data_IF_081610311807
#
_entry.id   IF_081610311807
#
_cell.length_a   1.000
_cell.length_b   1.000
_cell.length_c   1.000
_cell.angle_alpha   90.00
_cell.angle_beta   90.00
_cell.angle_gamma   90.00
#
_symmetry.space_group_name_H-M   'P 1'
#
loop_
_entity.id
_entity.type
_entity.pdbx_description
1 polymer ?
#
# COMPACT_ATOMS: atom_id res chain seq x y z
N UNK A 1 8.52 4.29 -19.84
CA UNK A 1 9.49 3.77 -19.04
C UNK A 1 10.70 4.86 -18.57
N UNK A 2 10.25 5.99 -18.61
CA UNK A 2 11.34 6.77 -18.26
C UNK A 2 11.98 7.03 -17.04
N UNK A 3 11.47 6.33 -16.26
CA UNK A 3 11.83 6.47 -14.85
C UNK A 3 13.04 5.12 -14.79
N UNK A 4 13.06 4.17 -15.52
CA UNK A 4 13.77 2.85 -15.23
C UNK A 4 14.92 3.08 -16.22
N UNK A 5 15.14 4.26 -17.04
CA UNK A 5 16.11 4.59 -18.00
C UNK A 5 17.07 6.02 -16.87
N UNK A 6 16.47 6.21 -16.35
CA UNK A 6 16.95 7.76 -15.81
C UNK A 6 17.60 7.16 -14.01
N UNK A 7 17.24 5.47 -13.94
CA UNK A 7 17.90 4.91 -12.67
C UNK A 7 18.91 4.37 -12.91
N UNK A 8 18.89 3.60 -13.98
CA UNK A 8 20.40 2.98 -14.80
C UNK A 8 21.32 3.79 -15.50
N UNK A 9 20.68 5.18 -16.07
CA UNK A 9 21.62 6.52 -16.16
C UNK A 9 22.57 6.89 -15.00
N UNK A 10 21.84 7.25 -14.02
CA UNK A 10 22.17 7.54 -12.34
C UNK A 10 23.46 6.54 -11.90
N UNK A 11 22.99 5.37 -12.19
CA UNK A 11 23.69 4.16 -11.76
C UNK A 11 24.82 4.07 -12.69
N UNK A 12 24.71 4.29 -13.55
CA UNK A 12 26.50 3.93 -14.83
C UNK A 12 26.96 5.38 -14.28
N UNK A 13 26.50 6.34 -14.19
CA UNK A 13 27.26 7.91 -13.44
C UNK A 13 27.91 7.39 -12.32
N UNK A 14 27.20 7.28 -11.24
CA UNK A 14 27.76 6.95 -10.12
C UNK A 14 29.11 5.68 -10.10
N UNK A 15 28.93 4.39 -10.82
CA UNK A 15 29.73 3.44 -11.09
C UNK A 15 31.06 4.28 -12.34
N UNK A 16 30.69 5.24 -12.76
CA UNK A 16 32.16 5.54 -13.82
C UNK A 16 32.39 6.70 -12.59
N UNK A 17 32.06 7.51 -12.14
CA UNK A 17 32.99 8.73 -11.03
C UNK A 17 33.43 7.26 -9.72
N UNK A 18 32.99 6.04 -9.56
CA UNK A 18 33.92 5.59 -8.30
C UNK A 18 35.25 4.63 -9.15
N UNK A 19 34.99 4.24 -10.37
CA UNK A 19 36.24 3.64 -11.01
C UNK A 19 37.36 5.11 -11.37
N UNK A 20 36.90 6.02 -12.05
CA UNK A 20 37.54 7.21 -12.47
C UNK A 20 38.43 7.81 -11.08
N UNK A 21 37.53 7.60 -10.16
CA UNK A 21 38.15 8.19 -8.30
C UNK A 21 39.50 7.11 -8.36
N UNK A 22 39.17 5.73 -8.43
CA UNK A 22 40.05 4.39 -7.91
C UNK A 22 41.44 4.93 -8.84
N UNK A 23 41.00 4.75 -10.54
CA UNK A 23 41.81 4.98 -11.48
C UNK A 23 43.31 6.10 -11.17
N UNK A 24 42.58 6.98 -10.52
CA UNK A 24 43.12 8.40 -10.66
C UNK A 24 43.74 8.03 -9.34
N UNK A 25 43.81 7.22 -8.30
CA UNK A 25 44.40 6.72 -6.92
C UNK A 25 45.36 6.03 -7.52
N UNK A 26 45.44 5.41 -8.53
CA UNK A 26 46.71 4.43 -9.03
C UNK A 26 47.62 5.42 -9.91
N UNK A 27 47.30 6.35 -10.27
CA UNK A 27 48.11 7.36 -11.23
C UNK A 27 48.89 8.44 -10.75
N UNK A 28 48.50 8.51 -9.43
CA UNK A 28 49.56 9.69 -8.44
C UNK A 28 51.01 8.44 -8.00
N UNK A 29 52.14 9.39 -8.26
CA UNK A 29 53.33 8.77 -7.89
C UNK A 29 53.49 8.95 -6.74
N UNK A 30 53.67 7.89 -6.03
CA UNK A 30 54.11 7.92 -5.03
C UNK A 30 55.77 7.33 -4.68
N UNK A 31 56.56 7.87 -5.14
CA UNK A 31 57.63 7.82 -4.86
C UNK A 31 58.53 9.14 -5.61
N UNK A 32 58.62 10.33 -4.83
CA UNK A 32 59.11 11.53 -5.50
C UNK A 32 60.73 11.76 -5.20
N UNK A 33 60.87 12.85 -5.88
CA UNK A 33 62.76 13.48 -5.57
C UNK A 33 62.94 13.21 -4.44
N UNK A 34 61.69 14.07 -3.51
CA UNK A 34 62.41 13.67 -2.24
C UNK A 34 61.48 12.82 -1.22
N UNK A 35 61.97 12.89 -0.03
CA UNK A 35 60.90 11.58 1.25
C UNK A 35 59.85 12.64 1.31
N UNK A 36 59.61 13.44 1.45
CA UNK A 36 58.14 14.65 1.62
C UNK A 36 57.27 14.27 0.43
N UNK A 37 57.74 14.68 -1.04
CA UNK A 37 56.89 14.36 -1.67
C UNK A 37 56.39 12.98 -2.43
N UNK A 38 57.07 11.75 -1.93
CA UNK A 38 56.39 10.88 -1.48
C UNK A 38 55.61 10.37 -0.32
N UNK A 39 55.56 11.20 0.44
CA UNK A 39 54.73 10.94 2.08
C UNK A 39 53.46 11.59 1.20
N UNK A 40 53.26 12.70 0.81
CA UNK A 40 52.51 13.44 0.40
C UNK A 40 51.58 12.54 -0.88
N UNK A 41 52.32 12.25 -2.32
CA UNK A 41 51.97 10.94 -3.27
C UNK A 41 51.18 9.58 -2.32
N UNK A 42 51.89 9.06 -1.39
CA UNK A 42 51.11 8.10 -0.61
C UNK A 42 49.44 8.54 -0.14
N UNK A 43 49.78 10.03 0.92
CA UNK A 43 48.52 10.15 1.25
C UNK A 43 47.50 10.40 0.46
N UNK A 44 47.69 11.24 -0.76
CA UNK A 44 46.71 11.51 -1.84
C UNK A 44 45.95 10.86 -2.59
N UNK A 45 46.64 9.27 -2.71
CA UNK A 45 46.78 8.06 -3.27
C UNK A 45 45.74 7.22 -2.15
N UNK A 46 45.88 7.44 -0.96
CA UNK A 46 44.94 6.68 0.23
C UNK A 46 43.76 7.96 0.20
N UNK A 47 43.71 8.71 -0.01
CA UNK A 47 42.79 9.98 0.30
C UNK A 47 41.59 9.48 -1.00
N UNK A 48 42.20 9.35 -1.99
CA UNK A 48 41.30 9.33 -3.74
C UNK A 48 40.55 7.71 -3.10
N UNK A 49 41.32 6.45 -2.56
CA UNK A 49 41.17 5.23 -2.40
C UNK A 49 39.80 5.02 -1.69
N UNK A 50 40.39 6.00 -0.23
CA UNK A 50 39.34 6.08 0.78
C UNK A 50 37.84 6.80 -0.02
N UNK A 51 37.96 7.67 -1.01
CA UNK A 51 36.88 8.19 -1.34
C UNK A 51 36.06 7.57 -2.33
N UNK A 52 36.67 6.91 -3.45
CA UNK A 52 35.88 5.59 -3.82
C UNK A 52 35.40 4.73 -3.12
N UNK A 53 36.15 4.51 -1.85
CA UNK A 53 35.73 3.38 -1.01
C UNK A 53 34.22 3.60 -0.41
N UNK A 54 34.08 4.48 -0.08
CA UNK A 54 33.04 5.37 0.55
C UNK A 54 31.90 5.81 -0.27
N UNK A 55 32.26 6.23 -1.17
CA UNK A 55 31.13 6.53 -2.39
C UNK A 55 30.56 4.68 -2.88
N UNK A 56 31.34 4.42 -3.22
CA UNK A 56 31.24 2.37 -3.66
C UNK A 56 29.84 1.75 -2.73
N UNK A 57 30.60 2.26 -1.63
CA UNK A 57 29.85 1.62 -0.12
C UNK A 57 27.96 2.58 0.13
N UNK A 58 28.40 3.96 -0.12
CA UNK A 58 27.21 4.52 -0.25
C UNK A 58 26.29 4.23 -1.02
N UNK A 59 26.65 3.96 -2.41
CA UNK A 59 25.89 3.43 -3.35
C UNK A 59 25.42 1.81 -3.42
N UNK A 60 26.20 1.33 -2.79
CA UNK A 60 25.53 0.12 -2.19
C UNK A 60 24.69 0.20 -1.03
N UNK A 61 24.35 0.87 -0.26
CA UNK A 61 23.74 0.76 1.19
C UNK A 61 22.23 1.37 0.19
N UNK A 62 22.16 2.76 -0.96
CA UNK A 62 21.36 2.55 -1.35
C UNK A 62 20.60 2.20 -2.51
N UNK A 63 21.52 1.26 -3.03
CA UNK A 63 20.62 0.46 -4.05
C UNK A 63 20.20 -0.31 -2.87
N UNK A 64 20.59 -0.72 -1.94
CA UNK A 64 19.79 -1.94 -0.81
C UNK A 64 18.26 -1.57 -0.24
N UNK A 65 18.46 -0.28 -0.05
CA UNK A 65 17.58 0.72 0.72
C UNK A 65 16.37 0.59 0.08
N UNK A 66 16.54 0.92 -1.45
CA UNK A 66 15.96 1.05 -1.89
C UNK A 66 15.42 -0.53 -2.64
N UNK A 67 16.16 -1.42 -3.41
CA UNK A 67 15.64 -2.43 -3.40
C UNK A 67 14.50 -2.90 -2.40
N UNK A 68 15.03 -3.02 -1.16
CA UNK A 68 14.09 -3.98 -0.27
C UNK A 68 13.39 -2.31 0.40
N UNK A 69 13.17 -1.50 0.00
CA UNK A 69 12.11 -0.37 0.28
C UNK A 69 10.81 -0.48 -0.93
N UNK A 70 11.49 -0.79 -2.52
CA UNK A 70 10.67 -1.16 -3.12
C UNK A 70 10.03 -2.78 -3.30
N UNK A 71 10.47 -3.77 -2.46
CA UNK A 71 10.28 -5.34 -2.34
C UNK A 71 9.01 -4.94 -1.38
N UNK A 72 9.22 -4.41 -0.16
CA UNK A 72 8.30 -4.13 0.72
C UNK A 72 6.49 -2.45 0.29
N UNK A 73 7.09 -2.07 -0.44
CA UNK A 73 6.05 -1.39 -0.69
C UNK A 73 5.10 -1.91 -1.86
N UNK A 74 5.49 -2.91 -2.32
CA UNK A 74 5.15 -3.68 -3.67
C UNK A 74 3.99 -4.62 -3.35
N UNK A 75 4.09 -5.07 -1.96
CA UNK A 75 3.05 -6.17 -1.36
C UNK A 75 1.65 -5.51 -1.42
N UNK A 76 0.97 -6.06 -2.27
CA UNK A 76 -0.50 -5.63 -2.77
C UNK A 76 -0.85 -6.43 -1.76
N UNK A 77 -2.05 -5.80 -0.65
CA UNK A 77 -2.46 -5.98 0.18
C UNK A 77 -3.73 -6.83 -0.61
N UNK A 78 -4.42 -8.11 -0.49
CA UNK A 78 -5.35 -8.95 -0.98
C UNK A 78 -6.22 -8.55 0.36
N UNK A 79 -7.29 -8.03 -0.41
CA UNK A 79 -8.77 -7.82 0.71
C UNK A 79 -9.06 -9.51 1.16
N UNK A 80 -9.89 -9.63 2.22
CA UNK A 80 -10.25 -10.62 2.26
C UNK A 80 -11.45 -11.22 1.22
N UNK A 81 -11.93 -12.38 1.58
CA UNK A 81 -12.73 -13.02 0.55
C UNK A 81 -13.80 -13.18 0.79
N UNK A 82 -14.97 -12.38 -0.32
CA UNK A 82 -16.61 -12.27 0.11
C UNK A 82 -17.01 -13.17 0.80
N UNK A 83 -17.98 -13.41 2.05
CA UNK A 83 -18.35 -14.35 2.89
C UNK A 83 -19.61 -14.39 2.24
N UNK A 84 -20.04 -15.89 2.43
CA UNK A 84 -21.47 -16.14 2.20
C UNK A 84 -22.97 -15.31 2.79
N UNK A 85 -23.78 -15.26 2.48
CA UNK A 85 -25.03 -14.62 2.98
C UNK A 85 -26.60 -15.27 2.49
N UNK A 86 -27.61 -14.92 2.71
CA UNK A 86 -28.89 -15.54 2.28
C UNK A 86 -29.63 -14.02 1.51
N UNK A 87 -30.56 -14.42 0.69
CA UNK A 87 -31.59 -13.36 0.17
C UNK A 87 -33.10 -13.90 0.63
N UNK A 88 -33.85 -13.02 1.45
CA UNK A 88 -35.06 -13.14 1.68
C UNK A 88 -35.79 -11.93 1.29
N UNK A 89 -36.69 -12.09 0.57
CA UNK A 89 -37.86 -11.04 0.20
C UNK A 89 -37.47 -10.01 -0.22
N UNK A 90 -36.10 -9.95 -1.20
CA UNK A 90 -35.11 -9.17 -1.64
C UNK A 90 -34.27 -8.40 -1.20
N UNK A 91 -34.01 -8.67 -0.23
CA UNK A 91 -32.90 -8.41 0.82
C UNK A 91 -31.68 -9.55 1.11
N UNK A 92 -30.72 -8.86 0.99
CA UNK A 92 -29.46 -9.89 1.77
C UNK A 92 -29.40 -9.75 3.04
N UNK A 93 -29.68 -10.54 3.59
CA UNK A 93 -29.67 -11.10 5.16
C UNK A 93 -28.38 -12.06 5.45
N UNK A 94 -27.79 -11.30 6.71
CA UNK A 94 -26.61 -12.56 7.43
C UNK A 94 -26.87 -12.49 9.10
N UNK A 95 -26.69 -13.59 9.52
CA UNK A 95 -26.84 -13.19 10.91
C UNK A 95 -25.93 -12.63 11.85
N UNK A 96 -26.52 -12.17 12.88
CA UNK A 96 -25.68 -10.92 13.95
C UNK A 96 -24.74 -11.89 14.46
N UNK A 97 -24.88 -12.83 14.64
CA UNK A 97 -24.14 -14.36 15.56
C UNK A 97 -22.43 -14.53 14.87
N UNK A 98 -22.52 -14.21 13.11
CA UNK A 98 -21.38 -14.24 12.67
C UNK A 98 -20.35 -13.14 12.37
N UNK A 99 -21.10 -11.93 12.71
CA UNK A 99 -20.57 -10.85 12.13
C UNK A 99 -20.61 -9.75 14.33
N UNK A 100 -20.96 -9.91 15.01
CA UNK A 100 -20.58 -9.40 16.27
C UNK A 100 -19.21 -9.65 16.76
N UNK A 101 -18.16 -9.98 16.23
CA UNK A 101 -17.14 -10.66 16.74
C UNK A 101 -16.23 -9.01 16.68
N UNK A 102 -16.54 -8.05 16.72
CA UNK A 102 -15.69 -6.79 16.03
C UNK A 102 -14.69 -6.62 14.78
N UNK A 103 -15.04 -7.50 13.85
CA UNK A 103 -14.21 -7.89 12.21
C UNK A 103 -14.77 -7.10 11.54
N UNK A 104 -13.72 -7.13 10.11
CA UNK A 104 -14.33 -6.34 9.35
C UNK A 104 -15.06 -7.38 8.07
N UNK A 105 -16.42 -7.62 8.59
CA UNK A 105 -16.88 -8.98 6.90
C UNK A 105 -16.96 -8.01 5.70
N UNK A 106 -17.02 -8.98 4.58
CA UNK A 106 -17.09 -8.90 3.37
C UNK A 106 -18.07 -9.59 2.66
N UNK A 107 -18.85 -8.60 1.64
CA UNK A 107 -19.67 -9.57 0.99
C UNK A 107 -19.75 -9.05 -0.50
N UNK A 108 -20.62 -9.93 -1.44
CA UNK A 108 -20.16 -9.89 -2.69
C UNK A 108 -21.63 -10.05 -3.17
N UNK A 109 -22.49 -9.28 -3.85
CA UNK A 109 -23.49 -9.04 -4.57
C UNK A 109 -23.87 -8.98 -6.18
N UNK A 110 -23.92 -10.21 -6.80
CA UNK A 110 -24.03 -9.76 -8.38
C UNK A 110 -25.08 -9.46 -8.94
N UNK A 111 -25.42 -7.70 -9.48
CA UNK A 111 -26.76 -7.58 -9.72
C UNK A 111 -27.43 -8.33 -11.21
N UNK A 112 -28.47 -7.44 -11.53
CA UNK A 112 -28.84 -8.02 -12.59
C UNK A 112 -28.01 -7.56 -13.91
N UNK A 113 -27.40 -6.84 -13.66
CA UNK A 113 -26.96 -6.59 -14.75
C UNK A 113 -25.29 -7.29 -14.91
N UNK A 114 -25.04 -7.87 -13.94
CA UNK A 114 -23.70 -8.70 -13.68
C UNK A 114 -22.83 -7.91 -13.58
N UNK A 115 -22.82 -6.85 -12.56
CA UNK A 115 -21.96 -6.10 -11.68
C UNK A 115 -21.99 -6.48 -10.24
N UNK A 116 -21.03 -7.02 -9.89
CA UNK A 116 -20.33 -7.54 -8.70
C UNK A 116 -20.07 -6.22 -7.50
N UNK A 117 -20.90 -6.15 -6.92
CA UNK A 117 -21.16 -5.19 -5.89
C UNK A 117 -20.65 -5.71 -4.36
N UNK A 118 -19.40 -4.74 -3.88
CA UNK A 118 -18.98 -5.06 -2.94
C UNK A 118 -19.66 -4.56 -1.30
N UNK A 119 -19.96 -4.95 -0.41
CA UNK A 119 -20.41 -4.18 0.59
C UNK A 119 -19.23 -4.00 2.06
N UNK A 120 -19.27 -4.29 2.73
CA UNK A 120 -18.79 -4.30 4.02
C UNK A 120 -19.42 -4.23 5.58
N UNK A 121 -19.16 -5.04 6.46
CA UNK A 121 -20.22 -4.58 7.47
C UNK A 121 -18.87 -4.77 8.84
N UNK A 122 -19.10 -4.10 10.08
CA UNK A 122 -18.50 -4.31 11.13
C UNK A 122 -19.05 -3.87 12.62
N UNK A 123 -18.90 -4.92 13.52
CA UNK A 123 -19.69 -4.53 14.75
C UNK A 123 -18.72 -3.18 15.10
N UNK A 124 -19.67 -2.08 15.81
CA UNK A 124 -18.62 -0.99 16.22
C UNK A 124 -18.67 -0.58 17.36
N UNK A 125 -19.69 -1.06 18.23
CA UNK A 125 -19.98 -1.33 19.83
C UNK A 125 -21.38 -1.68 20.17
N UNK A 126 -21.45 -3.25 21.13
CA UNK A 126 -22.67 -3.85 21.25
C UNK A 126 -23.90 -4.22 20.19
N UNK A 127 -24.68 -3.29 20.21
CA UNK A 127 -25.74 -3.68 18.91
C UNK A 127 -25.46 -2.73 17.81
N UNK A 128 -24.93 -1.82 17.66
CA UNK A 128 -24.34 -1.14 16.79
C UNK A 128 -23.24 -1.43 15.42
N UNK A 129 -23.85 -1.80 14.31
CA UNK A 129 -22.96 -1.78 13.18
C UNK A 129 -22.52 -1.06 11.96
N UNK A 130 -21.70 -0.85 11.60
CA UNK A 130 -21.30 0.23 10.51
C UNK A 130 -21.53 -0.53 9.26
N UNK A 131 -22.53 -0.06 7.99
CA UNK A 131 -22.49 -0.49 7.02
C UNK A 131 -22.30 -0.05 5.90
N UNK A 132 -21.79 -0.70 4.85
CA UNK A 132 -21.01 0.51 3.64
C UNK A 132 -20.83 -0.13 2.51
N UNK A 133 -20.30 0.35 1.44
CA UNK A 133 -20.12 0.06 0.18
C UNK A 133 -18.90 -0.11 0.03
N UNK A 134 -17.72 -1.63 -0.21
CA UNK A 134 -16.39 -1.67 -0.07
C UNK A 134 -15.89 -0.51 -1.47
N UNK A 135 -16.15 0.63 -1.26
CA UNK A 135 -16.09 1.80 -2.09
C UNK A 135 -16.17 3.26 -1.34
N UNK A 136 -15.28 4.00 -1.61
CA UNK A 136 -15.28 5.74 -0.83
C UNK A 136 -15.54 6.57 -2.40
N UNK A 137 -15.97 7.67 -2.26
CA UNK A 137 -16.00 8.30 -2.86
C UNK A 137 -14.99 9.23 -3.70
N UNK A 138 -13.60 9.31 -2.88
CA UNK A 138 -12.31 9.40 -3.39
C UNK A 138 -11.64 8.04 -4.04
N UNK A 139 -11.60 7.12 -3.44
CA UNK A 139 -10.87 5.94 -3.88
C UNK A 139 -11.82 4.90 -4.90
N UNK A 140 -12.59 5.31 -4.91
CA UNK A 140 -13.58 4.37 -5.58
C UNK A 140 -13.72 3.21 -4.96
N UNK A 141 -13.69 1.96 -6.14
CA UNK A 141 -14.08 0.63 -5.45
C UNK A 141 -12.88 -0.09 -5.07
N UNK A 142 -11.90 0.46 -4.65
CA UNK A 142 -10.55 -0.13 -4.60
C UNK A 142 -10.78 -1.35 -3.05
N UNK A 143 -11.51 -1.06 -2.43
CA UNK A 143 -11.78 -1.61 -1.29
C UNK A 143 -11.40 -2.08 0.11
N UNK A 144 -11.22 -1.82 1.49
CA UNK A 144 -10.76 -1.83 2.76
C UNK A 144 -10.46 -2.94 3.09
N UNK A 145 -9.26 -3.42 3.76
CA UNK A 145 -8.55 -4.48 4.82
C UNK A 145 -8.29 -4.05 6.29
N UNK A 146 -8.55 -4.83 6.78
CA UNK A 146 -8.12 -4.84 8.43
C UNK A 146 -6.89 -5.22 8.37
N UNK A 147 -6.24 -4.16 9.15
CA UNK A 147 -5.42 -4.76 10.15
C UNK A 147 -4.76 -3.75 11.34
N UNK A 148 -3.64 -4.82 12.26
CA UNK A 148 -3.60 -4.01 13.47
C UNK A 148 -5.05 -3.58 14.39
N UNK A 149 -6.43 -4.21 14.12
CA UNK A 149 -7.98 -3.95 14.33
C UNK A 149 -8.03 -2.53 14.00
N UNK A 150 -7.70 -2.16 12.77
CA UNK A 150 -7.93 -0.70 12.10
C UNK A 150 -8.62 -1.16 10.60
N UNK A 151 -9.52 -0.98 9.97
CA UNK A 151 -9.74 -0.68 8.89
C UNK A 151 -9.43 0.38 7.74
N UNK A 152 -8.58 -0.32 6.37
CA UNK A 152 -7.57 1.03 6.42
C UNK A 152 -8.19 0.60 4.64
N UNK A 153 -8.27 2.09 4.35
CA UNK A 153 -8.43 1.97 2.76
C UNK A 153 -7.47 1.45 1.69
N UNK A 154 -7.51 0.52 0.61
CA UNK A 154 -6.20 -0.08 0.08
C UNK A 154 -5.91 0.42 -1.00
N UNK A 155 -6.59 1.87 -1.49
CA UNK A 155 -5.50 2.69 -1.92
C UNK A 155 -5.05 3.84 -1.31
N UNK A 156 -5.77 4.66 -0.62
CA UNK A 156 -4.85 5.56 -0.20
C UNK A 156 -4.27 5.31 1.71
N UNK A 157 -4.30 4.01 1.74
CA UNK A 157 -4.01 3.66 3.58
C UNK A 157 -4.40 4.31 4.02
N UNK A 158 -5.12 5.54 4.74
CA UNK A 158 -5.57 5.56 5.26
C UNK A 158 -6.77 4.75 6.70
N UNK A 159 -6.45 5.23 7.47
CA UNK A 159 -7.03 4.30 8.67
C UNK A 159 -8.07 5.14 8.76
N UNK A 160 -9.40 4.52 8.98
CA UNK A 160 -10.86 4.29 8.98
C UNK A 160 -10.94 4.75 10.84
N UNK A 161 -12.02 5.58 11.40
CA UNK A 161 -12.27 5.31 12.27
C UNK A 161 -13.63 4.37 12.39
N UNK A 162 -13.70 3.22 12.82
CA UNK A 162 -14.72 2.53 13.03
C UNK A 162 -15.87 3.07 13.22
N UNK A 163 -16.32 3.96 14.39
CA UNK A 163 -17.07 4.73 14.91
C UNK A 163 -17.81 5.55 13.84
N UNK A 164 -16.89 5.75 12.91
CA UNK A 164 -17.80 6.99 11.34
C UNK A 164 -17.83 5.66 10.29
N UNK A 165 -17.59 4.65 10.40
CA UNK A 165 -17.67 3.62 9.37
C UNK A 165 -19.26 3.76 9.07
N UNK A 166 -20.05 3.94 7.88
CA UNK A 166 -21.86 4.20 7.78
C UNK A 166 -22.21 5.58 7.41
N UNK A 167 -21.28 6.68 8.05
CA UNK A 167 -21.27 8.13 7.40
C UNK A 167 -21.01 9.13 6.45
N UNK A 168 -21.25 9.16 5.67
CA UNK A 168 -21.00 10.11 4.48
C UNK A 168 -19.91 10.85 4.67
N UNK A 169 -18.82 10.71 3.78
CA UNK A 169 -17.96 12.04 3.48
C UNK A 169 -16.58 10.86 3.87
N UNK A 170 -15.53 11.98 2.93
CA UNK A 170 -13.90 11.85 2.62
C UNK A 170 -13.73 10.18 2.47
N UNK A 171 -13.17 9.39 3.01
CA UNK A 171 -12.62 8.01 2.21
C UNK A 171 -13.57 6.96 3.41
N UNK A 172 -14.55 7.45 3.89
CA UNK A 172 -15.13 6.56 4.68
C UNK A 172 -15.95 5.95 3.93
N UNK A 173 -16.52 4.38 3.84
CA UNK A 173 -17.30 3.44 2.82
C UNK A 173 -18.25 4.09 2.51
N UNK A 174 -18.51 3.96 0.93
CA UNK A 174 -20.43 4.80 1.07
C UNK A 174 -21.22 3.96 2.12
N UNK A 175 -22.06 4.50 2.86
CA UNK A 175 -23.26 4.23 3.49
C UNK A 175 -24.40 3.85 2.95
N UNK A 176 -24.97 2.36 3.24
CA UNK A 176 -26.24 1.79 2.35
C UNK A 176 -27.44 1.99 3.50
N UNK A 177 -28.18 1.86 3.40
CA UNK A 177 -29.51 1.24 4.01
C UNK A 177 -29.46 0.26 4.92
N UNK A 178 -29.69 -0.31 5.93
CA UNK A 178 -29.28 -1.55 6.76
C UNK A 178 -30.56 -1.33 7.62
N UNK A 179 -30.83 -2.70 8.57
CA UNK A 179 -31.92 -3.09 8.99
C UNK A 179 -31.26 -4.17 9.99
N UNK A 180 -31.56 -3.62 11.31
CA UNK A 180 -31.09 -4.93 12.11
C UNK A 180 -32.44 -5.63 12.82
N UNK A 181 -32.99 -6.71 12.51
CA UNK A 181 -33.96 -7.27 13.62
C UNK A 181 -34.16 -8.60 13.69
N UNK A 182 -34.51 -9.59 14.67
CA UNK A 182 -34.40 -10.96 15.01
C UNK A 182 -33.34 -11.47 15.11
N UNK A 183 -32.51 -11.23 15.39
CA UNK A 183 -30.84 -11.45 15.18
C UNK A 183 -30.10 -11.14 13.60
N UNK A 184 -30.99 -10.55 12.88
CA UNK A 184 -30.14 -10.54 11.13
C UNK A 184 -30.42 -9.15 11.11
N UNK A 185 -29.02 -8.93 10.51
CA UNK A 185 -28.73 -7.80 9.59
C UNK A 185 -29.23 -7.87 7.92
N UNK A 186 -29.94 -6.63 7.41
CA UNK A 186 -30.89 -7.22 6.44
C UNK A 186 -30.10 -5.86 5.64
N UNK A 187 -29.80 -6.03 3.92
CA UNK A 187 -29.41 -4.81 3.07
C UNK A 187 -30.49 -5.32 1.97
N UNK A 188 -31.61 -3.96 1.77
CA UNK A 188 -32.14 -3.80 0.73
C UNK A 188 -30.88 -4.27 -0.64
N UNK A 189 -31.63 -5.75 -1.32
CA UNK A 189 -30.82 -5.59 -3.22
C UNK A 189 -31.32 -4.50 -3.96
N UNK A 190 -32.28 -3.91 -3.62
CA UNK A 190 -32.07 -2.45 -4.62
C UNK A 190 -31.05 -1.66 -4.10
N UNK A 191 -31.04 -0.93 -2.79
CA UNK A 191 -29.56 -0.19 -2.66
C UNK A 191 -28.53 -0.58 -3.10
N UNK A 192 -28.18 -2.48 -3.38
CA UNK A 192 -27.00 -2.78 -4.17
C UNK A 192 -27.19 -2.76 -5.55
N UNK A 193 -28.64 -3.22 -6.21
CA UNK A 193 -28.53 -2.65 -7.70
C UNK A 193 -28.01 -0.93 -7.93
N UNK A 194 -28.63 -0.22 -7.20
CA UNK A 194 -28.19 1.09 -7.68
C UNK A 194 -26.64 1.74 -7.45
N UNK A 195 -26.60 0.70 -6.60
CA UNK A 195 -24.62 1.47 -6.59
C UNK A 195 -23.30 0.31 -7.31
N UNK A 196 -25.00 -0.29 -8.39
CA UNK A 196 -23.43 -0.95 -9.39
C UNK A 196 -23.02 -0.08 -10.17
N UNK A 197 -23.09 1.41 -10.51
CA UNK A 197 -22.53 2.18 -11.31
C UNK A 197 -21.13 2.58 -10.64
N UNK A 198 -21.13 2.56 -9.22
CA UNK A 198 -19.58 2.69 -8.68
C UNK A 198 -18.84 1.74 -9.09
N UNK A 199 -19.29 0.26 -9.16
CA UNK A 199 -17.90 -0.90 -9.83
C UNK A 199 -18.26 -1.25 -11.23
N UNK A 200 -18.95 -0.34 -11.89
CA UNK A 200 -18.92 -1.01 -13.23
C UNK A 200 -17.37 -0.51 -13.68
N UNK A 201 -16.91 0.28 -13.66
CA UNK A 201 -15.42 0.78 -13.96
C UNK A 201 -14.04 -0.48 -13.98
#
# INVERSE_FOLDING_TARGET
NHEAVFTLAAGLALCAVVVLTWLASRSIPTVGANPAEGRLGRARSRLYKSMAGTAALGYLCSALLITVGVAYGSQEVELSAPESFSVVDDQVSVNLADISDGHLHRYEYTTSGGVKVRFIVIQKSGSSFGVGLDACDICGPTGYYEKDGKVICKLCEVAMNIATIGFKGGCNPIPIDYKVSNGTLTVPISALEASASIFAK
#
